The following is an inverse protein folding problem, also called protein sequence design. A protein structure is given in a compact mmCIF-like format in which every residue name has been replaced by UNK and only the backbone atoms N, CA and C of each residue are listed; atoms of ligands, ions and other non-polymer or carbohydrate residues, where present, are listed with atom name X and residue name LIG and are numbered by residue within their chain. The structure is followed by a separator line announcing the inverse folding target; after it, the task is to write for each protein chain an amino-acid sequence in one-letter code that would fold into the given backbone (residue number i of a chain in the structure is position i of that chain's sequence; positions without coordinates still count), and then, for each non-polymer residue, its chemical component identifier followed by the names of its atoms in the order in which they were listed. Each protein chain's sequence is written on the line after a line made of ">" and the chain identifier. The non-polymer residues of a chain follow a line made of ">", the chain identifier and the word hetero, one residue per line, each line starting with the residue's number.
data_IF_150398038179
#
_entry.id   IF_150398038179
#
_cell.length_a   1.000
_cell.length_b   1.000
_cell.length_c   1.000
_cell.angle_alpha   90.00
_cell.angle_beta   90.00
_cell.angle_gamma   90.00
#
_symmetry.space_group_name_H-M   'P 1'
#
loop_
_entity.id
_entity.type
_entity.pdbx_description
1 polymer ?
#
# COMPACT_ATOMS: atom_id res chain seq x y z
N UNK A 1 17.28 2.54 -7.49
CA UNK A 1 18.24 2.42 -6.72
C UNK A 1 19.09 0.95 -7.13
N UNK A 2 20.09 1.27 -6.96
CA UNK A 2 21.01 -0.04 -7.64
C UNK A 2 21.08 -1.01 -6.09
N UNK A 3 21.01 -2.13 -6.19
CA UNK A 3 21.34 -3.37 -5.19
C UNK A 3 22.84 -3.72 -5.25
N UNK A 4 23.42 -3.78 -4.47
CA UNK A 4 25.21 -4.08 -4.43
C UNK A 4 25.34 -4.29 -3.07
N UNK A 5 24.61 -4.61 -2.17
CA UNK A 5 24.98 -5.41 -1.10
C UNK A 5 24.16 -6.75 -0.35
N UNK A 6 25.17 -7.50 0.24
CA UNK A 6 24.67 -8.89 0.25
C UNK A 6 24.74 -9.13 1.63
N UNK A 7 23.72 -10.10 2.30
CA UNK A 7 23.34 -11.16 3.63
C UNK A 7 23.97 -12.01 3.76
N UNK A 8 24.74 -12.87 4.42
CA UNK A 8 24.71 -14.22 4.19
C UNK A 8 24.42 -14.46 5.60
N UNK A 9 23.18 -15.81 5.77
CA UNK A 9 22.86 -16.30 6.87
C UNK A 9 23.17 -17.59 6.73
N UNK A 10 23.56 -18.21 7.58
CA UNK A 10 23.59 -19.86 8.02
C UNK A 10 22.20 -20.41 8.64
N UNK A 11 21.71 -21.55 7.58
CA UNK A 11 20.42 -22.02 8.12
C UNK A 11 20.56 -23.73 8.70
N UNK A 12 20.09 -24.20 8.84
CA UNK A 12 19.97 -25.56 9.40
C UNK A 12 19.70 -26.04 8.11
N UNK A 13 18.84 -27.08 7.90
CA UNK A 13 18.41 -28.30 6.53
C UNK A 13 17.09 -27.94 6.69
N UNK A 14 16.26 -28.14 8.08
CA UNK A 14 15.49 -28.18 8.69
C UNK A 14 14.65 -26.60 8.04
N UNK A 15 15.38 -25.96 8.17
CA UNK A 15 15.39 -24.09 8.08
C UNK A 15 15.37 -23.80 6.53
N UNK A 16 16.29 -24.24 5.96
CA UNK A 16 16.70 -23.88 4.68
C UNK A 16 15.25 -24.54 3.84
N UNK A 17 14.91 -26.19 4.20
CA UNK A 17 13.61 -26.59 3.20
C UNK A 17 12.22 -25.98 3.44
N UNK A 18 12.15 -25.51 4.91
CA UNK A 18 11.01 -24.47 5.05
C UNK A 18 11.05 -23.04 4.73
N UNK A 19 12.07 -22.56 4.26
CA UNK A 19 12.12 -21.39 3.95
C UNK A 19 12.39 -21.03 2.03
N UNK A 20 12.64 -22.26 1.43
CA UNK A 20 12.22 -23.04 -0.09
C UNK A 20 11.27 -23.50 -0.52
N UNK A 21 10.57 -24.23 0.55
CA UNK A 21 9.08 -24.56 0.52
C UNK A 21 8.10 -23.36 0.07
N UNK A 22 7.87 -22.61 1.39
CA UNK A 22 7.55 -21.25 1.36
C UNK A 22 7.44 -20.61 0.23
N UNK A 23 9.12 -20.23 -0.06
CA UNK A 23 9.22 -19.67 -1.55
C UNK A 23 8.61 -19.95 -2.70
N UNK A 24 8.40 -21.51 -3.26
CA UNK A 24 8.28 -21.98 -4.17
C UNK A 24 6.50 -22.09 -3.72
N UNK A 25 5.70 -21.83 -2.69
CA UNK A 25 4.26 -21.88 -2.91
C UNK A 25 4.12 -20.42 -2.91
N UNK A 26 4.59 -19.36 -2.65
CA UNK A 26 4.36 -18.31 -2.90
C UNK A 26 4.73 -17.51 -4.46
N UNK A 27 4.84 -18.34 -5.10
CA UNK A 27 6.27 -18.26 -6.59
C UNK A 27 6.59 -16.83 -6.76
N UNK A 28 7.67 -16.61 -5.60
CA UNK A 28 8.86 -16.11 -5.52
C UNK A 28 9.74 -16.77 -5.20
N UNK A 29 11.13 -16.31 -5.71
CA UNK A 29 12.44 -16.23 -5.22
C UNK A 29 12.77 -16.14 -4.05
N UNK A 30 13.78 -17.38 -3.35
CA UNK A 30 13.83 -17.32 -1.74
C UNK A 30 14.81 -15.65 -1.24
N UNK A 31 15.70 -14.96 -2.09
CA UNK A 31 15.82 -13.67 -2.30
C UNK A 31 15.27 -13.03 -1.94
N UNK A 32 14.00 -12.68 -2.85
CA UNK A 32 13.00 -11.89 -2.79
C UNK A 32 12.37 -12.41 -1.27
N UNK A 33 11.82 -13.13 -1.02
CA UNK A 33 11.47 -14.03 0.25
C UNK A 33 11.96 -13.15 1.43
N UNK A 34 13.25 -13.81 1.69
CA UNK A 34 14.08 -12.96 2.87
C UNK A 34 14.85 -11.11 2.89
N UNK A 35 14.38 -10.22 1.25
CA UNK A 35 14.33 -9.36 1.24
C UNK A 35 12.78 -8.28 2.46
N UNK A 36 12.05 -9.03 1.16
CA UNK A 36 10.60 -8.38 2.32
C UNK A 36 10.64 -8.57 3.45
N UNK A 37 11.01 -9.85 4.43
CA UNK A 37 10.77 -10.19 5.91
C UNK A 37 11.96 -8.82 6.10
N UNK A 38 12.93 -8.95 5.57
CA UNK A 38 14.02 -7.66 6.38
C UNK A 38 13.83 -6.34 6.09
N UNK A 39 12.76 -6.00 5.15
CA UNK A 39 12.14 -4.48 5.04
C UNK A 39 11.23 -4.61 6.10
N UNK A 40 10.25 -5.23 6.30
CA UNK A 40 8.93 -5.28 7.30
C UNK A 40 9.84 -5.27 8.53
N UNK A 41 10.83 -6.09 8.96
CA UNK A 41 11.23 -5.98 9.99
C UNK A 41 12.25 -4.60 10.30
N UNK A 42 12.68 -4.14 9.51
CA UNK A 42 13.05 -2.65 9.27
C UNK A 42 12.21 -1.60 9.34
N UNK A 43 10.58 -1.73 9.21
CA UNK A 43 9.37 -0.63 9.40
C UNK A 43 10.01 0.06 7.70
N UNK A 44 10.59 -0.36 6.70
CA UNK A 44 10.77 -0.29 5.52
C UNK A 44 9.10 -0.29 4.74
N UNK A 45 8.70 -1.02 5.24
CA UNK A 45 7.30 -1.58 4.53
C UNK A 45 7.42 -2.45 3.86
N UNK A 46 5.97 -2.88 3.14
CA UNK A 46 5.71 -4.08 2.32
C UNK A 46 6.97 -3.42 0.66
N UNK A 47 7.10 -4.57 0.37
CA UNK A 47 7.90 -4.49 -1.35
C UNK A 47 6.79 -4.39 -2.24
N UNK A 48 6.28 -2.97 -2.77
CA UNK A 48 5.42 -3.01 -3.36
C UNK A 48 5.72 -3.00 -5.07
N UNK A 49 5.64 -4.26 -4.96
CA UNK A 49 5.88 -4.99 -6.78
C UNK A 49 4.69 -5.50 -7.83
N UNK A 50 4.99 -5.35 -9.03
CA UNK A 50 3.71 -5.49 -9.52
C UNK A 50 2.50 -4.95 -9.97
N UNK A 51 1.33 -5.69 -10.11
CA UNK A 51 0.22 -5.31 -10.20
C UNK A 51 -0.50 -4.47 -8.89
N UNK A 52 0.34 -4.57 -7.63
CA UNK A 52 -0.24 -3.75 -6.17
C UNK A 52 0.95 -2.55 -6.23
N UNK A 53 1.87 -1.98 -7.08
CA UNK A 53 2.40 -0.87 -7.50
C UNK A 53 1.74 -0.01 -8.07
N UNK A 54 1.27 -0.91 -9.23
CA UNK A 54 0.45 -0.28 -10.17
C UNK A 54 -1.02 0.36 -9.57
N UNK A 55 -1.75 -0.34 -9.05
CA UNK A 55 -3.06 -0.13 -8.20
C UNK A 55 -3.17 1.26 -6.90
N UNK A 56 -1.54 1.34 -6.61
CA UNK A 56 -1.15 2.72 -5.75
C UNK A 56 -0.82 3.97 -6.42
N UNK A 57 -0.19 3.73 -7.89
CA UNK A 57 -0.15 4.47 -8.43
C UNK A 57 -1.27 4.88 -9.20
N UNK A 58 -1.96 4.18 -9.49
CA UNK A 58 -3.52 4.18 -9.66
C UNK A 58 -4.38 5.29 -8.60
N UNK A 59 -4.08 5.11 -7.27
CA UNK A 59 -4.48 5.79 -6.72
C UNK A 59 -4.44 6.85 -6.36
N UNK A 60 -2.98 7.28 -6.48
CA UNK A 60 -2.16 8.41 -6.31
C UNK A 60 -2.72 9.44 -7.64
N UNK A 61 -2.93 8.89 -8.39
CA UNK A 61 -3.46 9.63 -10.01
C UNK A 61 -5.07 10.10 -9.38
N UNK A 62 -5.67 9.16 -9.25
CA UNK A 62 -7.28 9.79 -8.31
C UNK A 62 -7.31 10.61 -7.49
N UNK A 63 -6.30 10.35 -6.59
CA UNK A 63 -6.16 11.66 -5.75
C UNK A 63 -5.58 12.99 -6.24
N UNK A 64 -5.07 12.57 -7.18
CA UNK A 64 -4.54 13.85 -7.96
C UNK A 64 -5.26 14.72 -8.50
N UNK A 65 -6.30 14.21 -8.95
CA UNK A 65 -7.77 14.66 -9.74
C UNK A 65 -8.44 15.05 -9.08
N UNK A 66 -8.82 14.73 -7.43
CA UNK A 66 -9.73 15.21 -6.71
C UNK A 66 -8.68 16.43 -6.13
N UNK A 67 -7.55 16.53 -5.99
CA UNK A 67 -7.35 18.21 -5.98
C UNK A 67 -7.20 19.08 -6.71
N UNK A 68 -7.64 19.25 -8.21
CA UNK A 68 -7.48 19.55 -9.24
C UNK A 68 -8.87 20.21 -8.90
N UNK A 69 -9.66 19.33 -9.18
CA UNK A 69 -11.11 20.03 -8.91
C UNK A 69 -11.22 20.16 -8.39
N UNK A 70 -10.48 20.56 -6.97
CA UNK A 70 -10.75 21.13 -5.58
C UNK A 70 -10.44 22.42 -5.86
N UNK A 71 -9.10 22.49 -6.29
CA UNK A 71 -8.95 23.48 -7.08
C UNK A 71 -9.55 24.72 -7.75
N UNK A 72 -9.68 24.09 -9.03
CA UNK A 72 -11.11 24.86 -9.65
C UNK A 72 -11.84 25.32 -9.17
N UNK A 73 -12.91 24.47 -8.12
CA UNK A 73 -13.61 25.30 -7.07
C UNK A 73 -13.24 26.42 -6.38
N UNK A 74 -12.20 26.38 -5.78
CA UNK A 74 -11.75 27.47 -4.99
C UNK A 74 -11.14 28.74 -6.26
N UNK A 75 -10.93 28.55 -6.96
CA UNK A 75 -11.29 29.08 -8.08
C UNK A 75 -12.49 29.91 -8.63
N UNK A 76 -13.56 29.44 -8.79
CA UNK A 76 -14.73 29.68 -9.12
C UNK A 76 -14.87 30.45 -7.81
N UNK A 77 -14.86 30.05 -6.84
CA UNK A 77 -15.10 31.20 -5.92
C UNK A 77 -14.70 32.05 -5.42
N UNK A 78 -13.30 32.02 -5.68
CA UNK A 78 -11.98 33.46 -4.98
C UNK A 78 -12.48 34.23 -6.43
N UNK A 79 -13.18 33.79 -7.70
CA UNK A 79 -13.36 34.84 -8.89
C UNK A 79 -15.00 35.54 -8.59
N UNK A 80 -15.57 36.24 -7.48
CA UNK A 80 -16.91 36.28 -6.93
C UNK A 80 -18.09 35.96 -7.88
N UNK A 81 -18.16 34.50 -8.64
CA UNK A 81 -19.01 33.30 -9.06
C UNK A 81 -19.34 33.10 -8.67
N UNK A 82 -20.41 32.82 -6.93
CA UNK A 82 -21.06 31.73 -6.47
C UNK A 82 -21.75 30.56 -6.81
N UNK A 83 -21.44 29.29 -6.95
CA UNK A 83 -22.16 28.12 -7.02
C UNK A 83 -23.43 28.38 -6.06
N UNK A 84 -24.42 27.77 -6.36
CA UNK A 84 -25.32 27.88 -4.92
C UNK A 84 -24.89 27.05 -3.79
N UNK A 85 -25.11 26.87 -2.88
CA UNK A 85 -24.83 26.90 -1.65
C UNK A 85 -25.05 25.73 -1.46
N UNK A 86 -26.09 25.06 -2.21
CA UNK A 86 -26.57 23.29 -2.12
C UNK A 86 -25.35 22.33 -3.18
N UNK A 87 -25.66 22.52 -4.53
CA UNK A 87 -24.79 22.30 -5.26
C UNK A 87 -22.97 21.90 -4.85
N UNK A 88 -22.20 23.09 -4.15
CA UNK A 88 -21.11 23.12 -3.61
C UNK A 88 -21.10 22.08 -2.40
N UNK A 89 -22.08 22.33 -1.27
CA UNK A 89 -22.39 21.13 -0.14
C UNK A 89 -22.13 19.42 -0.39
N UNK A 90 -23.17 19.43 -1.07
CA UNK A 90 -22.85 17.97 -1.90
C UNK A 90 -22.02 17.62 -2.76
N UNK A 91 -21.03 18.39 -3.11
CA UNK A 91 -19.68 18.06 -3.75
C UNK A 91 -18.84 18.13 -2.89
N UNK A 92 -18.49 18.92 -1.93
CA UNK A 92 -17.76 18.16 -0.55
C UNK A 92 -18.21 17.21 0.13
N UNK A 93 -19.19 16.95 0.88
CA UNK A 93 -20.11 16.09 1.07
C UNK A 93 -19.37 15.04 0.81
N UNK A 94 -19.82 14.58 -0.69
CA UNK A 94 -19.45 13.37 -2.03
C UNK A 94 -18.01 12.91 -1.80
N UNK A 95 -17.04 13.96 -2.00
CA UNK A 95 -15.55 14.28 -1.16
C UNK A 95 -15.07 13.75 -0.24
N UNK A 96 -15.86 13.68 0.87
CA UNK A 96 -15.52 13.85 2.15
C UNK A 96 -15.88 12.03 2.67
N UNK A 97 -16.55 11.51 2.26
CA UNK A 97 -17.20 10.30 2.00
C UNK A 97 -16.07 9.46 0.85
N UNK A 98 -15.78 9.89 -0.16
CA UNK A 98 -14.53 9.50 -0.88
C UNK A 98 -13.29 8.99 0.34
N UNK A 99 -13.03 10.29 0.59
CA UNK A 99 -11.88 10.15 1.28
C UNK A 99 -12.16 9.43 2.77
N UNK A 100 -13.05 9.29 3.05
CA UNK A 100 -13.01 8.28 4.32
C UNK A 100 -13.19 6.95 4.21
N UNK A 101 -13.21 6.51 3.00
CA UNK A 101 -13.51 5.02 2.53
C UNK A 101 -12.38 4.90 2.19
N UNK A 102 -11.10 5.65 1.25
CA UNK A 102 -10.15 5.29 1.03
C UNK A 102 -9.06 4.97 2.24
N UNK A 103 -9.38 5.77 3.03
CA UNK A 103 -8.76 5.43 4.68
C UNK A 103 -9.22 4.37 5.77
N UNK A 104 -10.60 3.32 4.99
CA UNK A 104 -10.69 2.57 5.55
C UNK A 104 -10.66 1.41 4.57
N UNK A 105 -10.05 1.54 3.31
CA UNK A 105 -9.46 0.42 2.41
C UNK A 105 -8.28 0.38 2.62
N UNK A 106 -7.58 1.11 3.18
CA UNK A 106 -6.13 1.60 3.21
C UNK A 106 -5.61 0.65 4.60
N UNK A 107 -6.18 0.97 5.73
CA UNK A 107 -6.55 0.43 7.06
C UNK A 107 -6.40 -0.84 7.10
N UNK A 108 -7.36 -1.15 6.40
CA UNK A 108 -8.07 -3.19 5.80
C UNK A 108 -6.62 -3.72 5.19
N UNK A 109 -6.49 -3.14 4.10
CA UNK A 109 -5.57 -3.92 3.77
C UNK A 109 -3.91 -3.81 4.32
N UNK A 110 -3.56 -2.66 5.50
CA UNK A 110 -2.47 -2.58 6.46
C UNK A 110 -2.61 -3.62 7.46
N UNK A 111 -3.97 -4.08 7.82
CA UNK A 111 -4.84 -4.98 8.94
C UNK A 111 -4.44 -6.35 8.40
N UNK A 112 -4.99 -6.73 7.23
CA UNK A 112 -4.56 -8.02 6.37
C UNK A 112 -3.24 -8.73 5.84
N UNK A 113 -2.33 -7.30 5.48
CA UNK A 113 -0.90 -7.73 5.57
C UNK A 113 -0.63 -7.99 6.83
N UNK A 114 -0.66 -7.29 8.23
CA UNK A 114 -0.05 -7.74 9.17
C UNK A 114 -0.62 -9.00 9.99
N UNK A 115 -1.92 -9.47 9.92
CA UNK A 115 -2.87 -10.52 9.82
C UNK A 115 -2.22 -11.79 9.60
N UNK A 116 -1.94 -11.33 7.87
CA UNK A 116 -1.48 -12.52 6.90
C UNK A 116 0.19 -13.27 7.23
N UNK A 117 1.25 -11.84 7.64
CA UNK A 117 2.29 -12.33 8.53
C UNK A 117 2.68 -12.60 10.04
N UNK A 118 1.19 -12.16 10.81
CA UNK A 118 1.49 -12.85 11.82
C UNK A 118 1.33 -14.25 12.25
N UNK A 119 0.52 -15.00 11.27
CA UNK A 119 -0.60 -16.04 11.12
C UNK A 119 0.99 -17.28 10.54
N UNK A 120 1.86 -16.38 9.24
CA UNK A 120 2.91 -16.99 8.95
C UNK A 120 3.81 -17.88 9.96
N UNK A 121 3.97 -16.47 10.69
CA UNK A 121 4.94 -17.07 11.90
C UNK A 121 4.75 -17.61 12.99
N UNK A 122 3.18 -17.72 13.43
CA UNK A 122 2.50 -18.31 14.11
C UNK A 122 2.71 -20.01 13.41
N UNK A 123 2.73 -20.08 12.57
CA UNK A 123 2.45 -21.68 11.76
C UNK A 123 3.70 -22.33 12.19
N UNK A 124 4.53 -21.59 12.14
CA UNK A 124 6.53 -22.42 12.47
C UNK A 124 6.80 -22.09 13.82
N UNK A 125 5.98 -22.10 14.78
CA UNK A 125 6.67 -22.79 16.21
C UNK A 125 5.49 -23.41 16.61
#
# INVERSE_FOLDING_TARGET
>A
MIRNRSVRVRLSEAEYCALTGFATDAALPTSEVLRRLAREAAGLGPTFEGDMSKKIQLAIVQLRKIGVNLNQIARVLNSGRAPGYEPLLTGVERLARLVAQHERDLDELRARGRARARRLVSADV
#
